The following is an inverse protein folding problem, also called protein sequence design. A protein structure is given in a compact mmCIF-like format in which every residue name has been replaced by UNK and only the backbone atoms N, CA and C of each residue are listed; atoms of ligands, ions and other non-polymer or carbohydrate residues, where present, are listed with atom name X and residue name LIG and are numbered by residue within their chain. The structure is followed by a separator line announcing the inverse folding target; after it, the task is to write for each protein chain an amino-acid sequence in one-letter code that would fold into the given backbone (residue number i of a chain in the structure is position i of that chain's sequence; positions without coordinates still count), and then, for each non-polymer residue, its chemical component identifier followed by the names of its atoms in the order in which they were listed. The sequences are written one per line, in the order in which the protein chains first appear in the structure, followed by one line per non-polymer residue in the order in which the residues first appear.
data_IF_597283053914
#
_entry.id   IF_597283053914
#
_cell.length_a   1.000
_cell.length_b   1.000
_cell.length_c   1.000
_cell.angle_alpha   90.00
_cell.angle_beta   90.00
_cell.angle_gamma   90.00
#
_symmetry.space_group_name_H-M   'P 1'
#
loop_
_entity.id
_entity.type
_entity.pdbx_description
1 polymer ?
#
# COMPACT_ATOMS: atom_id res chain seq x y z
N UNK A 1 4.63 9.08 -9.78
CA UNK A 1 5.73 9.30 -10.73
C UNK A 1 7.06 11.05 -10.44
N UNK A 2 6.70 11.37 -9.09
CA UNK A 2 7.32 12.89 -8.73
C UNK A 2 8.61 11.41 -7.32
N UNK A 3 8.13 10.88 -6.81
CA UNK A 3 8.88 9.94 -5.92
C UNK A 3 10.02 9.23 -6.25
N UNK A 4 9.96 8.63 -7.42
CA UNK A 4 10.77 7.57 -8.10
C UNK A 4 11.90 8.50 -8.91
N UNK A 5 11.91 9.93 -9.37
CA UNK A 5 12.78 10.56 -9.82
C UNK A 5 13.75 11.34 -8.30
N UNK A 6 13.22 11.26 -7.27
CA UNK A 6 14.29 11.44 -6.06
C UNK A 6 15.19 10.24 -5.31
N UNK A 7 14.57 9.48 -5.55
CA UNK A 7 15.33 8.21 -5.37
C UNK A 7 16.53 7.82 -5.98
N UNK A 8 16.24 8.38 -7.15
CA UNK A 8 17.05 7.67 -8.95
C UNK A 8 18.07 8.65 -8.01
N UNK A 9 18.62 10.18 -7.77
CA UNK A 9 18.88 10.70 -7.51
C UNK A 9 19.58 11.03 -5.92
N UNK A 10 19.01 10.13 -5.84
CA UNK A 10 19.60 9.84 -4.02
C UNK A 10 20.57 8.34 -4.39
N UNK A 11 20.24 7.59 -5.29
CA UNK A 11 20.67 6.36 -5.46
C UNK A 11 22.12 6.96 -6.23
N UNK A 12 22.17 7.44 -7.07
CA UNK A 12 23.15 8.62 -7.91
C UNK A 12 24.11 9.31 -7.15
N UNK A 13 23.77 10.26 -6.20
CA UNK A 13 24.98 10.40 -5.24
C UNK A 13 25.21 9.75 -4.07
N UNK A 14 24.83 8.79 -3.47
CA UNK A 14 25.42 7.40 -3.10
C UNK A 14 26.48 6.80 -3.57
N UNK A 15 25.92 6.39 -5.04
CA UNK A 15 26.85 5.90 -5.89
C UNK A 15 28.01 6.05 -6.43
N UNK A 16 27.93 7.72 -6.54
CA UNK A 16 29.01 8.67 -6.93
C UNK A 16 30.18 8.61 -6.82
N UNK A 17 30.90 8.16 -5.27
CA UNK A 17 32.41 7.67 -5.36
C UNK A 17 32.39 6.43 -5.65
N UNK A 18 31.57 5.65 -5.94
CA UNK A 18 32.06 4.41 -6.22
C UNK A 18 32.49 4.47 -7.69
N UNK A 19 32.13 5.38 -8.98
CA UNK A 19 31.97 5.68 -10.09
C UNK A 19 33.47 6.10 -10.16
N UNK A 20 33.93 7.20 -9.31
CA UNK A 20 35.06 7.82 -9.64
C UNK A 20 36.38 6.94 -9.23
N UNK A 21 35.85 6.32 -7.81
CA UNK A 21 36.89 5.12 -7.46
C UNK A 21 37.20 3.99 -8.46
N UNK A 22 36.40 3.70 -9.20
CA UNK A 22 36.56 2.49 -10.25
C UNK A 22 36.95 2.79 -11.24
N UNK A 23 36.99 3.96 -11.92
CA UNK A 23 37.67 4.96 -13.14
C UNK A 23 38.96 4.67 -12.24
N UNK A 24 38.97 5.02 -11.27
CA UNK A 24 40.62 5.52 -10.75
C UNK A 24 41.03 3.94 -10.93
N UNK A 25 40.73 3.09 -10.57
CA UNK A 25 41.23 1.97 -10.63
C UNK A 25 41.51 0.93 -11.93
N UNK A 26 40.45 1.32 -13.09
CA UNK A 26 40.82 0.67 -14.43
C UNK A 26 41.54 2.17 -15.03
N UNK A 27 42.13 3.47 -14.78
CA UNK A 27 43.12 4.01 -15.23
C UNK A 27 44.41 3.20 -14.34
N UNK A 28 44.46 3.19 -13.02
CA UNK A 28 45.63 2.58 -12.64
C UNK A 28 46.23 1.19 -13.33
N UNK A 29 45.21 0.43 -13.58
CA UNK A 29 45.23 -1.18 -14.08
C UNK A 29 46.15 -0.70 -15.23
N UNK A 30 44.99 0.03 -16.02
CA UNK A 30 45.89 0.42 -17.48
C UNK A 30 47.44 0.56 -17.72
N UNK A 31 47.66 1.35 -16.98
CA UNK A 31 48.95 1.97 -16.47
C UNK A 31 49.75 1.18 -16.08
N UNK A 32 49.75 0.21 -15.17
CA UNK A 32 50.49 -1.15 -15.01
C UNK A 32 50.79 -2.20 -16.40
N UNK A 33 49.67 -2.26 -17.06
CA UNK A 33 49.42 -2.97 -18.09
C UNK A 33 50.17 -2.81 -19.37
N UNK A 34 50.36 -1.20 -19.24
CA UNK A 34 51.24 -0.52 -20.44
C UNK A 34 52.60 -0.36 -20.09
N UNK A 35 53.15 -0.78 -18.90
CA UNK A 35 54.27 -0.96 -18.19
C UNK A 35 54.88 -1.97 -18.44
N UNK A 36 53.98 -3.35 -18.41
CA UNK A 36 54.56 -4.78 -18.31
C UNK A 36 54.93 -5.31 -19.73
N UNK A 37 54.80 -4.89 -21.28
CA UNK A 37 55.54 -5.13 -22.26
C UNK A 37 56.18 -4.70 -22.68
N UNK A 38 56.62 -3.61 -22.14
CA UNK A 38 57.59 -2.33 -22.66
C UNK A 38 59.04 -2.36 -22.13
N UNK A 39 59.53 -2.93 -21.16
CA UNK A 39 60.86 -3.02 -20.75
C UNK A 39 61.41 -4.01 -21.46
N UNK A 40 61.68 -3.62 -22.43
CA UNK A 40 62.85 -4.69 -23.75
C UNK A 40 64.30 -4.48 -22.93
N UNK A 41 64.45 -5.87 -22.41
CA UNK A 41 65.90 -6.37 -22.01
C UNK A 41 67.07 -5.89 -22.83
N UNK A 42 67.23 -4.92 -23.19
CA UNK A 42 68.44 -4.77 -24.33
C UNK A 42 69.30 -3.65 -23.71
N UNK A 43 68.60 -2.67 -22.87
CA UNK A 43 69.42 -1.11 -22.43
C UNK A 43 69.48 -1.06 -20.66
N UNK A 44 69.14 -2.38 -19.94
CA UNK A 44 69.40 -1.89 -18.62
C UNK A 44 70.25 -3.31 -18.02
N UNK A 45 71.21 -2.29 -17.18
CA UNK A 45 71.69 -3.80 -16.28
C UNK A 45 70.73 -4.70 -15.44
N UNK A 46 70.97 -5.95 -15.36
CA UNK A 46 70.07 -6.81 -14.80
C UNK A 46 69.76 -7.13 -13.75
N UNK A 47 70.54 -6.44 -12.36
CA UNK A 47 70.15 -5.90 -11.25
C UNK A 47 68.57 -4.62 -11.37
N UNK A 48 68.90 -3.92 -11.95
CA UNK A 48 68.12 -2.56 -12.22
C UNK A 48 66.81 -3.01 -12.45
N UNK A 49 66.88 -4.18 -14.05
CA UNK A 49 65.60 -5.14 -14.29
C UNK A 49 64.96 -5.48 -13.33
N UNK A 50 65.63 -6.55 -12.47
CA UNK A 50 65.12 -7.68 -11.33
C UNK A 50 64.79 -6.92 -10.44
N UNK A 51 64.94 -5.51 -9.61
CA UNK A 51 64.12 -4.58 -9.13
C UNK A 51 62.71 -4.05 -9.51
N UNK A 52 62.62 -3.52 -10.44
CA UNK A 52 61.45 -2.77 -11.37
C UNK A 52 60.05 -4.64 -11.70
N UNK A 53 60.80 -5.32 -11.69
CA UNK A 53 60.33 -6.51 -11.85
C UNK A 53 59.45 -7.25 -10.21
N UNK A 54 60.24 -6.87 -9.59
CA UNK A 54 59.91 -6.97 -8.32
C UNK A 54 58.70 -5.73 -7.38
N UNK A 55 59.40 -4.40 -7.61
CA UNK A 55 58.38 -3.46 -7.03
C UNK A 55 56.85 -3.21 -8.04
N UNK A 56 56.98 -4.00 -9.56
CA UNK A 56 55.77 -4.10 -10.16
C UNK A 56 55.06 -5.41 -9.52
N UNK A 57 55.12 -6.33 -8.98
CA UNK A 57 54.57 -7.54 -8.57
C UNK A 57 54.14 -6.80 -7.12
N UNK A 58 55.04 -6.26 -5.75
CA UNK A 58 54.42 -5.38 -5.35
C UNK A 58 53.41 -4.38 -5.19
N UNK A 59 53.18 -3.54 -6.97
CA UNK A 59 52.11 -3.04 -6.70
C UNK A 59 51.09 -3.83 -6.91
N UNK A 60 51.14 -4.47 -8.12
CA UNK A 60 49.88 -5.23 -8.24
C UNK A 60 49.43 -6.38 -7.04
N UNK A 61 49.99 -6.26 -6.18
CA UNK A 61 49.23 -7.61 -4.83
C UNK A 61 48.63 -6.23 -4.11
N UNK A 62 49.61 -4.85 -3.68
CA UNK A 62 48.58 -3.99 -3.25
C UNK A 62 47.75 -3.36 -3.74
N UNK A 63 47.63 -3.30 -5.45
CA UNK A 63 46.78 -2.93 -5.95
C UNK A 63 45.05 -4.40 -6.14
N UNK A 64 45.27 -5.01 -6.07
CA UNK A 64 44.63 -6.22 -5.72
C UNK A 64 44.13 -6.77 -4.77
N UNK A 65 44.50 -6.00 -3.59
CA UNK A 65 44.31 -6.07 -2.08
C UNK A 65 43.32 -4.72 -2.22
N UNK A 66 43.47 -3.65 -2.63
CA UNK A 66 42.72 -2.33 -2.64
C UNK A 66 41.56 -2.79 -3.68
N UNK A 67 41.20 -3.50 -4.17
CA UNK A 67 40.02 -3.67 -4.71
C UNK A 67 39.14 -4.97 -4.56
N UNK A 68 40.01 -5.94 -3.67
CA UNK A 68 38.98 -6.81 -2.47
C UNK A 68 38.59 -6.07 -1.52
N UNK A 69 39.23 -5.55 -0.94
CA UNK A 69 39.06 -4.15 0.32
C UNK A 69 37.86 -3.61 -0.12
N UNK A 70 37.95 -2.75 -0.96
CA UNK A 70 36.90 -1.86 -2.02
C UNK A 70 35.60 -2.23 -2.58
N UNK A 71 36.01 -3.66 -2.84
CA UNK A 71 34.66 -4.44 -3.27
C UNK A 71 34.01 -5.04 -2.31
N UNK A 72 34.59 -5.37 -1.35
CA UNK A 72 33.85 -6.10 0.40
C UNK A 72 33.38 -4.57 1.00
N UNK A 73 33.45 -3.82 0.92
CA UNK A 73 32.79 -2.79 1.64
C UNK A 73 31.65 -2.29 0.73
N UNK A 74 31.85 -1.85 -0.56
CA UNK A 74 30.76 -1.80 -1.13
C UNK A 74 29.36 -2.61 -1.04
N UNK A 75 29.65 -3.69 -0.99
CA UNK A 75 28.96 -4.97 -1.08
C UNK A 75 28.14 -5.04 0.24
N UNK A 76 29.14 -4.47 1.43
CA UNK A 76 28.47 -4.05 2.85
C UNK A 76 27.62 -3.21 3.10
N UNK A 77 27.55 -2.55 1.90
CA UNK A 77 27.11 -0.98 1.67
C UNK A 77 25.73 -1.15 1.13
N UNK A 78 25.46 -1.70 0.04
CA UNK A 78 24.53 -2.53 -0.80
C UNK A 78 23.64 -3.42 0.11
N UNK A 79 24.15 -3.82 0.86
CA UNK A 79 23.05 -4.78 1.37
C UNK A 79 22.54 -4.53 3.01
N UNK A 80 23.58 -3.15 3.44
CA UNK A 80 22.60 -2.87 4.33
C UNK A 80 21.71 -1.55 3.86
N UNK A 81 22.06 -1.30 3.08
CA UNK A 81 20.59 -0.46 2.11
C UNK A 81 19.41 -1.38 1.53
N UNK A 82 19.87 -2.57 1.15
CA UNK A 82 18.78 -3.54 0.88
C UNK A 82 17.97 -4.07 2.00
N UNK A 83 18.72 -4.44 3.26
CA UNK A 83 18.16 -4.74 4.70
C UNK A 83 17.47 -3.20 4.81
N UNK A 84 17.92 -2.54 4.88
CA UNK A 84 17.01 -1.36 5.28
C UNK A 84 15.41 -0.64 4.51
N UNK A 85 15.84 -1.40 3.27
CA UNK A 85 14.40 -1.08 2.49
C UNK A 85 13.78 -2.01 2.83
N UNK A 86 14.16 -3.62 2.93
CA UNK A 86 13.44 -4.46 3.12
C UNK A 86 12.42 -4.69 3.99
N UNK A 87 13.03 -3.87 5.34
CA UNK A 87 12.17 -3.42 6.42
C UNK A 87 11.51 -2.85 6.27
N UNK A 88 11.63 -1.39 5.72
CA UNK A 88 10.66 -0.25 5.16
C UNK A 88 9.58 -0.88 4.55
N UNK A 89 9.66 -1.90 3.54
CA UNK A 89 8.41 -2.69 2.92
C UNK A 89 7.86 -3.68 3.37
N UNK A 90 8.32 -4.31 4.27
CA UNK A 90 8.02 -5.42 5.79
C UNK A 90 6.60 -4.84 6.34
N UNK A 91 7.69 -3.47 7.04
CA UNK A 91 6.55 -2.76 8.09
C UNK A 91 5.56 -2.05 7.13
N UNK A 92 5.56 -1.57 5.64
CA UNK A 92 4.13 -0.95 4.76
C UNK A 92 3.42 -2.06 4.95
N UNK A 93 4.06 -3.45 4.26
CA UNK A 93 3.01 -4.58 3.76
C UNK A 93 2.19 -5.07 4.85
N UNK A 94 2.49 -5.45 6.13
CA UNK A 94 2.15 -5.29 7.22
C UNK A 94 0.91 -4.47 7.66
N UNK A 95 1.60 -2.62 7.61
CA UNK A 95 0.61 -1.97 7.93
C UNK A 95 -0.82 -2.14 7.05
N UNK A 96 -0.30 -2.23 5.57
CA UNK A 96 -1.45 -2.75 4.68
C UNK A 96 -2.56 -3.82 4.63
N UNK A 97 -1.98 -4.65 5.18
CA UNK A 97 -2.72 -5.93 5.58
C UNK A 97 -3.37 -6.13 6.91
N UNK A 98 -2.57 -5.11 8.27
CA UNK A 98 -3.92 -4.48 8.99
C UNK A 98 -4.72 -4.12 8.75
N UNK A 99 -4.79 -2.72 8.15
CA UNK A 99 -6.09 -2.09 7.47
C UNK A 99 -7.24 -2.80 6.07
N UNK A 100 -6.33 -3.67 5.71
CA UNK A 100 -7.11 -4.39 5.14
C UNK A 100 -8.50 -5.19 6.10
N UNK A 101 -7.82 -6.57 6.58
CA UNK A 101 -8.52 -6.97 8.09
C UNK A 101 -9.31 -5.78 8.74
N UNK A 102 -9.31 -4.56 8.87
CA UNK A 102 -9.62 -3.58 9.37
C UNK A 102 -11.12 -3.26 9.15
N UNK A 103 -11.11 -3.30 7.36
CA UNK A 103 -11.79 -3.01 6.64
C UNK A 103 -12.57 -4.27 6.19
N UNK A 104 -12.24 -5.42 6.09
CA UNK A 104 -13.11 -6.66 5.76
C UNK A 104 -13.98 -6.30 6.77
N UNK A 105 -13.55 -6.29 8.35
CA UNK A 105 -14.25 -6.26 9.76
C UNK A 105 -15.73 -5.11 9.68
N UNK A 106 -15.06 -4.39 9.28
CA UNK A 106 -15.96 -3.10 9.31
C UNK A 106 -17.15 -3.16 8.12
N UNK A 107 -17.04 -3.76 7.22
CA UNK A 107 -17.83 -3.92 5.93
C UNK A 107 -18.54 -5.30 6.39
N UNK A 108 -18.03 -6.01 7.03
CA UNK A 108 -19.01 -7.33 7.57
C UNK A 108 -19.92 -6.55 8.19
N UNK A 109 -19.74 -5.97 9.38
CA UNK A 109 -20.51 -5.30 10.36
C UNK A 109 -21.76 -4.78 9.91
N UNK A 110 -20.93 -3.40 8.80
CA UNK A 110 -22.19 -2.85 7.73
C UNK A 110 -22.93 -3.78 7.04
N UNK A 111 -22.58 -5.26 6.35
CA UNK A 111 -23.70 -5.78 5.70
C UNK A 111 -24.42 -6.66 6.79
N UNK A 112 -24.05 -6.63 7.78
CA UNK A 112 -25.22 -7.27 8.93
C UNK A 112 -25.62 -6.37 9.73
N UNK A 113 -25.88 -5.09 9.55
CA UNK A 113 -26.81 -3.78 10.30
C UNK A 113 -27.52 -3.73 8.80
N UNK A 114 -27.53 -3.81 7.48
CA UNK A 114 -28.58 -3.55 6.19
C UNK A 114 -29.26 -5.24 6.12
N UNK A 115 -28.76 -6.45 6.60
CA UNK A 115 -29.55 -7.50 6.88
C UNK A 115 -30.76 -6.83 7.70
N UNK A 116 -29.72 -6.40 8.79
CA UNK A 116 -31.17 -6.48 10.03
C UNK A 116 -32.22 -5.86 9.88
N UNK A 117 -32.10 -4.23 8.69
CA UNK A 117 -33.19 -3.50 8.57
C UNK A 117 -33.83 -3.95 7.47
N UNK A 118 -33.29 -4.77 6.39
CA UNK A 118 -34.02 -5.62 5.67
C UNK A 118 -34.78 -6.50 6.62
N UNK A 119 -34.26 -7.18 7.30
CA UNK A 119 -35.65 -8.02 8.14
C UNK A 119 -36.23 -7.21 9.09
N UNK A 120 -36.29 -5.92 9.62
CA UNK A 120 -36.88 -5.52 10.40
C UNK A 120 -38.35 -4.80 9.11
N UNK A 121 -37.97 -4.56 8.24
CA UNK A 121 -38.80 -4.08 6.97
C UNK A 121 -39.77 -5.18 6.58
N UNK A 122 -39.20 -6.49 6.02
CA UNK A 122 -39.79 -7.72 6.24
C UNK A 122 -40.59 -7.60 7.05
N UNK A 123 -40.41 -8.08 8.41
CA UNK A 123 -41.48 -8.09 9.76
C UNK A 123 -42.51 -6.57 9.53
N UNK A 124 -42.30 -5.42 9.15
CA UNK A 124 -42.78 -4.59 9.17
C UNK A 124 -44.10 -4.66 8.15
N UNK A 125 -43.96 -5.04 7.05
CA UNK A 125 -44.48 -5.39 5.76
C UNK A 125 -45.80 -6.36 5.94
N UNK A 126 -45.38 -7.46 7.66
CA UNK A 126 -46.46 -8.46 7.24
C UNK A 126 -47.45 -8.13 8.16
N UNK A 127 -46.77 -6.99 9.40
CA UNK A 127 -48.17 -6.53 10.13
C UNK A 127 -49.09 -5.63 9.04
N UNK A 128 -50.56 -6.42 9.45
CA UNK A 128 -51.89 -5.54 9.09
C UNK A 128 -52.73 -5.64 10.09
N UNK A 129 -53.54 -4.40 10.24
CA UNK A 129 -54.69 -3.74 10.65
C UNK A 129 -55.51 -5.22 10.66
N UNK A 130 -55.89 -5.36 11.82
CA UNK A 130 -57.12 -6.15 12.56
C UNK A 130 -58.47 -5.27 12.18
N UNK A 131 -58.98 -5.54 10.73
CA UNK A 131 -60.40 -5.28 10.83
C UNK A 131 -61.78 -4.83 11.62
N UNK A 132 -61.53 -5.76 12.44
CA UNK A 132 -62.86 -6.58 14.04
C UNK A 132 -61.77 -5.28 15.26
N UNK A 133 -60.87 -4.53 15.04
CA UNK A 133 -60.76 -3.35 16.36
C UNK A 133 -61.45 -2.45 16.20
N UNK A 134 -61.44 -1.66 17.36
CA UNK A 134 -62.05 -0.35 17.21
C UNK A 134 -61.19 0.50 15.74
N UNK A 135 -61.87 1.58 15.89
CA UNK A 135 -61.20 2.90 14.88
C UNK A 135 -60.30 3.36 15.60
N UNK A 136 -60.48 3.65 17.06
CA UNK A 136 -59.40 3.91 17.79
C UNK A 136 -58.05 3.05 17.89
N UNK A 137 -58.21 2.23 18.28
CA UNK A 137 -57.12 1.23 17.94
C UNK A 137 -56.33 1.04 16.70
N UNK A 138 -57.25 0.85 15.51
CA UNK A 138 -56.41 1.16 14.25
C UNK A 138 -55.76 2.19 14.09
N UNK A 139 -56.52 3.37 14.07
CA UNK A 139 -55.50 4.84 14.18
C UNK A 139 -54.00 5.17 15.27
N UNK A 140 -54.44 4.08 16.24
CA UNK A 140 -53.40 3.84 16.58
C UNK A 140 -52.01 3.18 16.44
N UNK A 141 -52.81 1.92 16.15
CA UNK A 141 -51.45 1.15 15.47
C UNK A 141 -51.03 1.87 14.01
N UNK A 142 -51.84 2.26 13.02
CA UNK A 142 -51.25 3.30 11.74
C UNK A 142 -50.15 4.02 12.14
N UNK A 143 -50.63 4.65 13.43
CA UNK A 143 -49.42 6.09 14.03
C UNK A 143 -48.34 5.36 14.47
N UNK A 144 -48.31 3.99 15.00
CA UNK A 144 -47.14 3.84 15.38
C UNK A 144 -46.10 3.03 14.18
N UNK A 145 -47.02 2.32 13.32
CA UNK A 145 -46.51 2.08 11.82
C UNK A 145 -45.73 3.11 11.33
N UNK A 146 -46.37 4.38 11.42
CA UNK A 146 -45.70 5.61 10.42
C UNK A 146 -44.23 6.05 11.34
N UNK A 147 -44.27 6.22 12.92
CA UNK A 147 -43.24 6.04 13.51
C UNK A 147 -41.98 5.51 13.19
N UNK A 148 -42.37 4.28 13.12
CA UNK A 148 -41.01 3.14 13.33
C UNK A 148 -41.01 3.09 11.54
N UNK A 149 -41.78 3.80 10.39
CA UNK A 149 -41.00 4.21 9.53
C UNK A 149 -39.79 5.23 9.54
N UNK A 150 -40.51 6.20 10.28
CA UNK A 150 -39.67 7.11 10.17
C UNK A 150 -37.91 6.74 10.74
N UNK A 151 -38.16 6.15 11.65
CA UNK A 151 -36.90 5.38 12.59
C UNK A 151 -36.24 4.55 11.23
N UNK A 152 -36.75 3.99 10.48
CA UNK A 152 -36.10 2.97 9.66
C UNK A 152 -35.85 3.88 8.29
N UNK A 153 -36.06 4.85 8.27
CA UNK A 153 -35.51 6.18 7.59
C UNK A 153 -34.28 6.76 7.86
N UNK A 154 -33.76 6.70 8.90
CA UNK A 154 -33.31 7.34 9.60
C UNK A 154 -31.96 6.22 9.74
N UNK A 155 -32.43 5.38 10.04
CA UNK A 155 -31.44 4.35 10.29
C UNK A 155 -31.03 3.96 8.87
N UNK A 156 -31.78 4.16 7.56
CA UNK A 156 -30.90 3.77 6.73
C UNK A 156 -30.28 4.95 5.81
N UNK A 157 -30.40 6.59 6.65
CA UNK A 157 -29.64 7.01 6.60
C UNK A 157 -28.02 6.97 7.17
N UNK A 158 -28.64 6.81 8.20
CA UNK A 158 -27.03 6.47 9.17
C UNK A 158 -26.27 5.69 8.59
N UNK A 159 -26.67 4.51 7.86
CA UNK A 159 -26.33 3.65 6.78
C UNK A 159 -25.17 4.38 5.64
N UNK A 160 -26.23 5.02 5.19
CA UNK A 160 -25.80 5.70 3.38
C UNK A 160 -24.59 6.32 4.04
N UNK A 161 -24.70 6.93 4.91
CA UNK A 161 -23.33 7.77 5.35
C UNK A 161 -22.31 6.89 5.86
N UNK A 162 -22.25 5.93 6.70
CA UNK A 162 -21.61 5.21 6.90
C UNK A 162 -20.72 4.37 5.65
N UNK A 163 -21.48 3.91 5.12
CA UNK A 163 -20.80 3.10 4.07
C UNK A 163 -20.01 3.86 2.38
N UNK A 164 -20.79 5.04 2.82
CA UNK A 164 -19.77 6.21 1.76
C UNK A 164 -18.60 6.53 3.01
N UNK A 165 -18.17 6.25 4.13
CA UNK A 165 -17.02 6.95 4.86
C UNK A 165 -16.22 6.05 4.52
N UNK A 166 -16.65 4.38 4.60
CA UNK A 166 -15.55 3.37 4.93
C UNK A 166 -14.79 3.00 3.94
N UNK A 167 -13.75 2.88 4.32
CA UNK A 167 -12.44 2.01 3.97
C UNK A 167 -12.10 3.23 2.74
N UNK A 168 -11.78 4.26 2.55
CA UNK A 168 -11.14 4.77 1.72
C UNK A 168 -9.81 4.62 1.63
N UNK A 169 -9.32 3.81 0.54
CA UNK A 169 -8.10 3.99 -0.50
C UNK A 169 -8.08 5.24 -1.45
N UNK A 170 -6.47 5.63 -1.05
CA UNK A 170 -6.14 6.75 -2.20
C UNK A 170 -7.43 7.40 -2.95
N UNK A 171 -8.10 7.81 -1.58
CA UNK A 171 -9.51 9.02 -1.96
C UNK A 171 -10.45 8.12 -3.02
N UNK A 172 -10.45 7.08 -3.38
CA UNK A 172 -11.81 6.07 -3.84
C UNK A 172 -12.90 5.31 -2.86
N UNK A 173 -13.91 5.69 -2.67
CA UNK A 173 -14.47 4.79 -1.44
C UNK A 173 -15.22 3.90 -2.16
N UNK A 174 -15.69 3.00 -1.59
CA UNK A 174 -16.54 1.63 -1.77
C UNK A 174 -17.75 2.25 -2.87
N UNK A 175 -18.28 1.76 -3.44
CA UNK A 175 -19.46 1.54 -3.91
C UNK A 175 -20.47 1.49 -2.84
N UNK A 176 -21.58 1.99 -2.35
CA UNK A 176 -22.67 1.42 -1.57
C UNK A 176 -23.12 0.35 -2.21
N UNK A 177 -23.73 -0.34 -1.83
CA UNK A 177 -23.96 -2.12 -1.52
C UNK A 177 -25.55 -1.60 -1.93
N UNK A 178 -26.04 -2.42 -3.52
CA UNK A 178 -27.36 -1.88 -4.57
C UNK A 178 -28.43 -2.03 -2.98
N UNK A 179 -28.14 -3.19 -2.05
CA UNK A 179 -29.30 -3.50 -1.36
C UNK A 179 -29.68 -2.12 -0.42
N UNK A 180 -28.92 -1.19 -0.20
CA UNK A 180 -29.33 0.53 0.47
C UNK A 180 -30.30 0.91 -0.40
N UNK A 181 -30.02 0.46 -1.94
CA UNK A 181 -31.11 1.44 -2.67
C UNK A 181 -32.77 0.31 -2.79
N UNK A 182 -32.51 -0.36 -2.69
CA UNK A 182 -33.56 -1.32 -2.64
C UNK A 182 -34.23 -0.92 -1.00
N UNK A 183 -33.77 -0.99 0.16
CA UNK A 183 -34.25 -0.27 1.54
C UNK A 183 -34.93 0.62 1.20
N UNK A 184 -33.98 1.75 0.44
CA UNK A 184 -34.86 3.12 0.15
C UNK A 184 -36.11 2.97 -0.38
N UNK A 185 -36.32 2.04 -1.28
CA UNK A 185 -37.27 1.92 -2.26
C UNK A 185 -38.78 1.22 -1.36
N UNK A 186 -38.04 1.06 -0.88
CA UNK A 186 -38.97 -0.26 0.37
C UNK A 186 -40.09 0.86 0.67
N UNK A 187 -38.84 1.48 1.66
CA UNK A 187 -39.77 2.20 2.76
C UNK A 187 -40.52 3.80 2.15
N UNK A 188 -40.08 3.93 0.98
CA UNK A 188 -41.08 4.98 -0.24
C UNK A 188 -42.20 4.34 -0.32
N UNK A 189 -42.19 2.93 -0.68
CA UNK A 189 -44.04 2.62 -0.62
C UNK A 189 -43.91 2.18 0.19
N UNK A 190 -43.51 1.43 1.37
CA UNK A 190 -44.57 1.40 2.59
C UNK A 190 -44.88 2.72 3.55
N UNK A 191 -44.45 3.42 2.82
CA UNK A 191 -44.89 5.44 3.60
C UNK A 191 -46.13 6.01 2.62
N UNK A 192 -46.24 5.40 0.86
CA UNK A 192 -47.15 5.53 0.48
C UNK A 192 -48.40 4.49 0.80
N UNK A 193 -48.37 3.35 1.13
CA UNK A 193 -49.65 2.50 1.34
C UNK A 193 -50.12 2.78 2.35
N UNK A 194 -49.37 3.32 3.89
CA UNK A 194 -49.73 4.32 4.97
C UNK A 194 -50.87 5.24 4.17
N UNK A 195 -49.81 6.22 4.01
CA UNK A 195 -50.53 7.39 3.25
C UNK A 195 -52.20 6.95 2.59
N UNK A 196 -51.95 6.06 1.55
CA UNK A 196 -53.36 5.95 1.10
C UNK A 196 -54.59 5.30 2.28
N UNK A 197 -53.73 4.38 3.18
CA UNK A 197 -55.10 4.24 4.42
C UNK A 197 -55.67 5.53 4.92
N UNK A 198 -55.24 6.59 4.95
CA UNK A 198 -55.56 7.42 5.32
C UNK A 198 -56.93 8.32 4.66
N UNK A 199 -56.69 8.16 3.34
CA UNK A 199 -57.34 9.09 2.29
C UNK A 199 -58.57 8.79 1.98
#
# INVERSE_FOLDING_TARGET
MLNDKRHLDSLQREHAPFIEKRQLIDEKSHDIHLLLPNINSSDLPNDTLQRLRQEIEHLKERFDETIIENNAWSIEDALRSLDEQMIKFETQNEERERRKRQCEREWDLFMDEINLLQDKLNTFKQRKINTQDSIEEQIHFIRMQNQELYQYQDELSHLKQHGQTMCIEDGNSMPLPSQIHLLQSMITFLKEQLFISFS
#
